data_IF_484201666656
#
_entry.id   IF_484201666656
#
_cell.length_a   1.000
_cell.length_b   1.000
_cell.length_c   1.000
_cell.angle_alpha   90.00
_cell.angle_beta   90.00
_cell.angle_gamma   90.00
#
_symmetry.space_group_name_H-M   'P 1'
#
loop_
_entity.id
_entity.type
_entity.pdbx_description
1 polymer ?
#
# COMPACT_ATOMS: atom_id res chain seq x y z
N UNK A 1 0.32 27.61 -24.62
CA UNK A 1 -1.75 27.15 -24.49
C UNK A 1 -1.48 26.44 -25.20
N UNK A 2 -2.33 25.22 -25.08
CA UNK A 2 -2.28 24.23 -23.79
C UNK A 2 -2.23 22.76 -24.56
N UNK A 3 -1.63 21.64 -23.74
CA UNK A 3 -2.36 20.14 -23.84
C UNK A 3 -2.86 19.96 -22.50
N UNK A 4 -3.55 20.37 -22.07
CA UNK A 4 -4.44 19.46 -21.05
C UNK A 4 -4.58 17.80 -21.42
N UNK A 5 -3.70 16.99 -20.66
CA UNK A 5 -3.42 16.06 -20.97
C UNK A 5 -4.84 15.01 -20.13
N UNK A 6 -5.77 14.54 -21.15
CA UNK A 6 -7.28 13.57 -20.00
C UNK A 6 -6.93 12.99 -19.65
N UNK A 7 -7.17 13.12 -17.61
CA UNK A 7 -7.12 12.31 -16.79
C UNK A 7 -8.37 11.34 -17.19
N UNK A 8 -8.48 10.35 -17.95
CA UNK A 8 -9.52 10.01 -18.09
C UNK A 8 -10.23 8.92 -16.61
N UNK A 9 -11.72 9.70 -16.74
CA UNK A 9 -11.90 9.10 -15.26
C UNK A 9 -11.93 7.55 -15.17
N UNK A 10 -11.21 7.32 -14.39
CA UNK A 10 -11.07 4.97 -13.83
C UNK A 10 -12.97 5.11 -13.55
N UNK A 11 -13.27 4.21 -14.17
CA UNK A 11 -14.61 3.67 -13.69
C UNK A 11 -15.17 3.68 -12.19
N UNK A 12 -15.80 3.59 -11.78
CA UNK A 12 -15.85 3.43 -9.76
C UNK A 12 -16.10 2.29 -9.76
N UNK A 13 -16.14 1.43 -10.70
CA UNK A 13 -16.44 -0.01 -10.55
C UNK A 13 -14.96 -1.00 -10.18
N UNK A 14 -14.35 -0.12 -11.04
CA UNK A 14 -12.29 -0.54 -10.97
C UNK A 14 -11.70 -0.14 -10.23
N UNK A 15 -12.21 1.46 -9.29
CA UNK A 15 -11.31 1.91 -8.37
C UNK A 15 -12.09 1.35 -6.76
N UNK A 16 -13.13 0.33 -7.05
CA UNK A 16 -13.33 -0.41 -5.76
C UNK A 16 -13.08 -1.77 -5.93
N UNK A 17 -12.77 -2.28 -7.08
CA UNK A 17 -12.00 -3.52 -6.76
C UNK A 17 -10.38 -3.39 -6.60
N UNK A 18 -9.82 -2.03 -6.84
CA UNK A 18 -8.84 -1.60 -6.94
C UNK A 18 -8.51 -1.37 -4.90
N UNK A 19 -9.47 -0.49 -4.92
CA UNK A 19 -9.13 0.08 -3.38
C UNK A 19 -9.38 -1.33 -2.57
N UNK A 20 -10.31 -2.73 -2.58
CA UNK A 20 -10.48 -3.69 -2.18
C UNK A 20 -9.33 -4.49 -1.95
N UNK A 21 -8.21 -4.38 -3.10
CA UNK A 21 -6.70 -5.25 -3.20
C UNK A 21 -6.20 -4.55 -2.30
N UNK A 22 -6.04 -3.12 -2.39
CA UNK A 22 -5.09 -2.51 -1.34
C UNK A 22 -5.33 -2.46 0.45
N UNK A 23 -6.64 -2.25 0.44
CA UNK A 23 -6.78 -3.02 1.90
C UNK A 23 -6.40 -4.19 2.19
N UNK A 24 -7.04 -4.82 1.38
CA UNK A 24 -6.25 -6.27 1.93
C UNK A 24 -5.06 -6.52 1.70
N UNK A 25 -4.32 -6.33 1.09
CA UNK A 25 -2.68 -6.21 0.99
C UNK A 25 -2.33 -5.27 2.49
N UNK A 26 -2.70 -4.76 2.57
CA UNK A 26 -2.45 -3.60 4.31
C UNK A 26 -2.33 -4.32 5.15
N UNK A 27 -4.12 -4.97 4.83
CA UNK A 27 -4.71 -5.50 5.94
C UNK A 27 -3.05 -7.17 6.43
N UNK A 28 -2.81 -7.41 5.35
CA UNK A 28 -1.65 -8.95 5.14
C UNK A 28 -0.37 -8.09 5.55
N UNK A 29 0.01 -7.27 4.97
CA UNK A 29 1.69 -6.46 5.75
C UNK A 29 1.31 -6.03 7.34
N UNK A 30 -0.04 -5.65 7.41
CA UNK A 30 -0.40 -5.51 9.30
C UNK A 30 -0.14 -6.55 9.95
N UNK A 31 -0.85 -8.07 9.53
CA UNK A 31 -0.47 -8.73 9.88
C UNK A 31 0.76 -9.31 10.20
N UNK A 32 1.75 -9.51 9.24
CA UNK A 32 2.86 -9.65 9.22
C UNK A 32 4.01 -8.88 10.03
N UNK A 33 3.62 -7.33 10.21
CA UNK A 33 4.31 -6.64 11.41
C UNK A 33 3.95 -6.96 12.76
N UNK A 34 2.85 -7.52 13.12
CA UNK A 34 2.30 -8.07 14.41
C UNK A 34 2.75 -9.31 14.89
N UNK A 35 3.16 -10.27 13.81
CA UNK A 35 3.89 -10.94 14.17
C UNK A 35 5.74 -10.97 14.53
N UNK A 36 6.20 -10.09 13.85
CA UNK A 36 7.23 -9.67 13.99
C UNK A 36 7.47 -8.41 15.10
N UNK A 37 6.64 -8.15 15.68
CA UNK A 37 6.85 -6.82 16.38
C UNK A 37 8.01 -6.23 16.94
N UNK A 38 8.29 -5.36 15.49
CA UNK A 38 9.13 -4.42 14.97
C UNK A 38 8.72 -3.11 15.89
N UNK A 39 10.22 -2.51 16.68
CA UNK A 39 10.48 -1.66 17.75
C UNK A 39 10.09 -0.79 16.86
N UNK A 40 10.11 -0.03 15.55
CA UNK A 40 10.18 1.10 15.20
C UNK A 40 9.59 1.29 13.56
N UNK A 41 9.18 2.29 13.17
CA UNK A 41 8.18 2.60 11.92
C UNK A 41 9.84 1.90 10.62
N UNK A 42 10.76 2.96 10.98
CA UNK A 42 11.83 2.38 10.04
C UNK A 42 12.41 0.81 10.01
N UNK A 43 11.88 0.18 11.03
CA UNK A 43 12.49 -1.26 10.74
C UNK A 43 11.34 -1.95 10.35
N UNK A 44 9.65 -1.79 10.73
CA UNK A 44 8.81 -2.44 9.88
C UNK A 44 8.74 -1.75 8.32
N UNK A 45 9.57 -0.68 7.98
CA UNK A 45 9.63 -0.55 6.31
C UNK A 45 10.90 -1.13 5.99
N UNK A 46 11.78 -1.91 6.40
CA UNK A 46 12.86 -2.37 6.04
C UNK A 46 12.04 -4.06 5.88
N UNK A 47 11.62 -4.70 7.25
CA UNK A 47 10.76 -5.58 6.84
C UNK A 47 9.51 -5.96 5.95
N UNK A 48 9.01 -5.04 5.63
CA UNK A 48 7.70 -5.04 4.87
C UNK A 48 8.57 -4.40 3.08
N UNK A 49 10.04 -4.41 2.76
CA UNK A 49 10.54 -4.21 1.50
C UNK A 49 10.92 -5.22 1.61
N UNK A 50 11.21 -6.16 2.46
CA UNK A 50 12.11 -7.42 1.88
C UNK A 50 11.08 -8.43 1.68
N UNK A 51 9.76 -8.26 2.41
CA UNK A 51 8.63 -9.61 2.39
C UNK A 51 7.56 -9.37 1.07
N UNK A 52 7.51 -7.78 0.91
CA UNK A 52 6.57 -7.57 -0.01
C UNK A 52 7.42 -6.40 -1.51
N UNK A 53 8.09 -7.05 -1.32
CA UNK A 53 9.23 -6.65 -2.90
C UNK A 53 8.34 -5.39 -3.93
N UNK A 54 7.16 -6.03 -4.34
CA UNK A 54 6.55 -5.54 -5.37
C UNK A 54 5.54 -4.74 -4.91
N UNK A 55 5.27 -5.09 -3.51
CA UNK A 55 4.26 -4.03 -2.68
C UNK A 55 4.95 -1.94 -3.44
N UNK A 56 3.96 -1.47 -4.04
CA UNK A 56 4.59 -0.19 -3.76
C UNK A 56 4.86 1.10 -2.62
N UNK A 57 5.78 1.88 -1.97
CA UNK A 57 5.93 2.07 -0.94
C UNK A 57 4.92 2.76 -0.25
N UNK A 58 3.62 3.56 -0.99
CA UNK A 58 2.45 4.29 -0.70
C UNK A 58 1.63 3.25 0.44
N UNK A 59 1.81 2.06 -0.21
CA UNK A 59 1.07 0.42 0.58
C UNK A 59 2.03 0.08 1.93
N UNK A 60 3.17 0.24 2.02
CA UNK A 60 3.31 -0.65 2.77
C UNK A 60 3.73 0.88 4.04
N UNK A 61 4.00 2.53 3.79
CA UNK A 61 3.81 3.21 4.51
C UNK A 61 2.33 3.03 5.25
N UNK A 62 1.31 2.73 4.32
CA UNK A 62 0.07 2.15 4.99
C UNK A 62 0.02 1.36 5.92
N UNK A 63 0.55 0.34 5.74
CA UNK A 63 0.83 -0.63 6.87
C UNK A 63 1.20 -0.13 8.18
N UNK A 64 2.37 0.34 8.06
CA UNK A 64 3.12 0.95 9.12
C UNK A 64 1.93 2.15 10.39
N UNK A 65 1.17 2.61 9.75
CA UNK A 65 0.59 3.62 10.31
C UNK A 65 -0.92 3.01 11.02
N UNK A 66 -0.98 2.96 12.26
CA UNK A 66 -1.91 2.25 13.02
C UNK A 66 -1.72 3.42 14.02
#
# INVERSE_FOLDING_TARGET
MPLVSAIAPVPAKQAGVLATSQARAIADMRAFLARRAPLSASESLRLLRSAFPDAPLSLRVAACGA
#
